data_IF_105598102219
#
_entry.id   IF_105598102219
#
_cell.length_a   1.000
_cell.length_b   1.000
_cell.length_c   1.000
_cell.angle_alpha   90.00
_cell.angle_beta   90.00
_cell.angle_gamma   90.00
#
_symmetry.space_group_name_H-M   'P 1'
#
loop_
_entity.id
_entity.type
_entity.pdbx_description
1 polymer ?
2 non-polymer ?
3 non-polymer ?
4 non-polymer ?
5 non-polymer ?
6 water ?
#
# COMPACT_ATOMS: atom_id res chain seq x y z
N UNK A 37 -21.18 -5.90 -17.75
CA UNK A 37 -20.93 -7.32 -17.54
C UNK A 37 -19.51 -7.60 -16.98
N UNK A 38 -18.48 -6.78 -17.34
CA UNK A 38 -17.11 -6.97 -16.84
C UNK A 38 -17.09 -6.78 -15.33
N UNK A 39 -16.38 -7.65 -14.59
CA UNK A 39 -16.30 -7.53 -13.14
C UNK A 39 -15.50 -6.33 -12.70
N UNK A 40 -16.04 -5.67 -11.67
CA UNK A 40 -15.38 -4.59 -10.99
C UNK A 40 -14.39 -5.24 -10.01
N UNK A 41 -13.14 -4.78 -10.00
CA UNK A 41 -12.12 -5.36 -9.14
C UNK A 41 -12.49 -5.31 -7.65
N UNK A 42 -13.00 -4.18 -7.17
CA UNK A 42 -13.37 -3.99 -5.76
C UNK A 42 -14.44 -5.01 -5.33
N UNK A 43 -15.44 -5.24 -6.18
CA UNK A 43 -16.54 -6.16 -5.86
C UNK A 43 -16.07 -7.60 -5.90
N UNK A 44 -15.21 -7.95 -6.90
CA UNK A 44 -14.58 -9.27 -6.97
C UNK A 44 -13.69 -9.51 -5.75
N UNK A 45 -12.87 -8.50 -5.39
CA UNK A 45 -11.93 -8.61 -4.30
C UNK A 45 -12.63 -8.98 -3.01
N UNK A 46 -13.70 -8.25 -2.64
CA UNK A 46 -14.45 -8.57 -1.45
C UNK A 46 -14.96 -10.01 -1.47
N UNK A 47 -15.49 -10.45 -2.62
CA UNK A 47 -16.07 -11.81 -2.72
C UNK A 47 -14.98 -12.88 -2.67
N UNK A 48 -13.86 -12.64 -3.31
CA UNK A 48 -12.72 -13.56 -3.33
C UNK A 48 -12.16 -13.76 -1.92
N UNK A 49 -12.06 -12.68 -1.14
CA UNK A 49 -11.53 -12.73 0.23
C UNK A 49 -12.49 -13.38 1.19
N UNK A 50 -13.81 -13.24 0.97
CA UNK A 50 -14.82 -13.72 1.90
C UNK A 50 -15.44 -15.09 1.53
N UNK A 51 -15.34 -15.58 0.28
CA UNK A 51 -15.97 -16.86 -0.01
C UNK A 51 -14.89 -17.86 -0.44
N UNK A 52 -14.73 -18.94 0.34
CA UNK A 52 -13.70 -19.97 0.16
C UNK A 52 -13.81 -20.71 -1.15
N UNK A 53 -15.03 -21.15 -1.52
CA UNK A 53 -15.28 -21.89 -2.77
C UNK A 53 -15.02 -20.98 -3.97
N UNK A 54 -15.46 -19.70 -3.89
CA UNK A 54 -15.21 -18.74 -4.97
C UNK A 54 -13.71 -18.53 -5.14
N UNK A 55 -12.97 -18.33 -4.03
CA UNK A 55 -11.53 -18.13 -4.08
C UNK A 55 -10.83 -19.30 -4.80
N UNK A 56 -11.11 -20.55 -4.36
CA UNK A 56 -10.53 -21.74 -4.99
C UNK A 56 -10.79 -21.79 -6.51
N UNK A 57 -11.99 -21.39 -6.95
CA UNK A 57 -12.42 -21.42 -8.35
C UNK A 57 -11.79 -20.31 -9.19
N UNK A 58 -11.19 -19.27 -8.56
CA UNK A 58 -10.68 -18.14 -9.33
C UNK A 58 -9.16 -18.09 -9.38
N UNK A 59 -8.49 -19.17 -8.96
CA UNK A 59 -7.03 -19.26 -8.93
C UNK A 59 -6.59 -20.30 -9.96
N UNK A 60 -5.51 -20.02 -10.71
CA UNK A 60 -4.92 -20.99 -11.63
C UNK A 60 -4.25 -22.10 -10.79
N UNK A 61 -4.58 -23.38 -11.02
CA UNK A 61 -3.93 -24.50 -10.32
C UNK A 61 -3.35 -25.46 -11.33
N UNK A 62 -2.07 -25.91 -11.21
CA UNK A 62 -1.08 -25.58 -10.17
C UNK A 62 -0.71 -24.09 -10.31
N UNK A 63 -0.61 -23.37 -9.19
CA UNK A 63 -0.34 -21.96 -9.19
C UNK A 63 1.14 -21.64 -9.25
N UNK A 64 1.60 -20.92 -10.30
CA UNK A 64 3.03 -20.53 -10.35
C UNK A 64 3.36 -19.64 -9.15
N UNK A 65 4.38 -20.04 -8.37
CA UNK A 65 4.83 -19.34 -7.16
C UNK A 65 6.33 -19.04 -7.31
N UNK A 66 6.64 -17.78 -7.63
CA UNK A 66 8.02 -17.36 -7.88
C UNK A 66 8.62 -16.93 -6.59
N UNK A 67 9.59 -17.73 -6.11
CA UNK A 67 10.22 -17.43 -4.83
C UNK A 67 11.66 -17.90 -4.81
N UNK A 68 12.54 -17.09 -4.20
CA UNK A 68 13.97 -17.35 -4.01
C UNK A 68 14.69 -17.77 -5.29
N UNK A 69 14.46 -17.00 -6.37
CA UNK A 69 15.07 -17.17 -7.70
C UNK A 69 14.73 -18.52 -8.32
N UNK A 70 13.63 -19.12 -7.89
CA UNK A 70 13.13 -20.36 -8.47
C UNK A 70 11.62 -20.24 -8.64
N UNK A 71 11.02 -21.27 -9.19
CA UNK A 71 9.59 -21.28 -9.45
C UNK A 71 9.00 -22.57 -8.90
N UNK A 72 8.06 -22.40 -8.00
CA UNK A 72 7.31 -23.45 -7.34
C UNK A 72 5.92 -23.46 -7.91
N UNK A 73 5.10 -24.42 -7.48
CA UNK A 73 3.69 -24.48 -7.82
C UNK A 73 2.90 -24.85 -6.58
N UNK A 74 1.79 -24.13 -6.33
CA UNK A 74 0.89 -24.50 -5.23
C UNK A 74 -0.20 -25.34 -5.86
N UNK A 75 -0.37 -26.56 -5.35
CA UNK A 75 -1.41 -27.49 -5.79
C UNK A 75 -2.76 -27.06 -5.18
N UNK A 76 -3.87 -27.32 -5.88
CA UNK A 76 -5.21 -26.96 -5.39
C UNK A 76 -5.43 -27.55 -3.99
N UNK A 77 -5.03 -28.85 -3.80
CA UNK A 77 -5.15 -29.57 -2.52
C UNK A 77 -4.42 -28.88 -1.38
N UNK A 78 -3.33 -28.14 -1.68
CA UNK A 78 -2.50 -27.43 -0.69
C UNK A 78 -2.99 -26.01 -0.38
N UNK A 79 -3.88 -25.43 -1.19
CA UNK A 79 -4.31 -24.05 -0.99
C UNK A 79 -5.06 -23.82 0.35
N UNK A 80 -4.58 -22.81 1.12
CA UNK A 80 -5.17 -22.33 2.36
C UNK A 80 -5.90 -21.04 2.04
N UNK A 81 -7.18 -20.91 2.45
CA UNK A 81 -7.95 -19.68 2.20
C UNK A 81 -7.17 -18.46 2.64
N UNK A 82 -7.05 -17.50 1.75
CA UNK A 82 -6.32 -16.27 1.99
C UNK A 82 -7.34 -15.14 2.15
N UNK A 83 -7.53 -14.61 3.39
CA UNK A 83 -8.51 -13.52 3.57
C UNK A 83 -7.97 -12.18 3.08
N UNK A 84 -6.69 -12.17 2.60
CA UNK A 84 -5.91 -11.03 2.13
C UNK A 84 -5.96 -9.95 3.22
N UNK A 85 -6.56 -8.77 2.96
CA UNK A 85 -6.62 -7.76 4.00
C UNK A 85 -8.07 -7.37 4.33
N UNK A 86 -8.96 -8.38 4.36
CA UNK A 86 -10.38 -8.26 4.69
C UNK A 86 -10.62 -8.30 6.22
N UNK A 87 -9.58 -8.63 7.01
CA UNK A 87 -9.69 -8.69 8.47
C UNK A 87 -8.93 -7.50 9.10
N UNK A 88 -8.51 -6.54 8.25
CA UNK A 88 -7.83 -5.30 8.60
C UNK A 88 -8.85 -4.18 8.68
N UNK A 89 -8.61 -3.15 9.50
CA UNK A 89 -9.52 -2.02 9.57
C UNK A 89 -9.19 -0.98 8.47
N UNK A 90 -7.97 -1.07 7.93
CA UNK A 90 -7.48 -0.16 6.90
C UNK A 90 -6.44 -0.85 6.02
N UNK A 91 -6.13 -0.23 4.87
CA UNK A 91 -5.12 -0.75 3.98
C UNK A 91 -4.41 0.44 3.32
N UNK A 92 -3.26 0.18 2.72
CA UNK A 92 -2.53 1.25 2.07
C UNK A 92 -2.39 1.01 0.58
N UNK A 93 -2.27 2.11 -0.13
CA UNK A 93 -2.00 2.18 -1.55
C UNK A 93 -0.77 3.10 -1.67
N UNK A 94 0.20 2.67 -2.45
CA UNK A 94 1.48 3.39 -2.59
C UNK A 94 1.67 4.00 -3.97
N UNK A 95 2.30 5.20 -3.97
CA UNK A 95 2.60 5.98 -5.17
C UNK A 95 4.02 6.52 -5.09
N UNK A 96 4.75 6.59 -6.25
CA UNK A 96 6.09 7.15 -6.29
C UNK A 96 6.00 8.67 -6.19
N UNK A 97 4.94 9.25 -6.73
CA UNK A 97 4.74 10.70 -6.70
C UNK A 97 3.28 11.03 -6.53
N UNK A 98 2.99 12.21 -5.96
CA UNK A 98 1.62 12.70 -5.71
C UNK A 98 0.81 12.79 -7.01
N UNK A 99 1.45 13.19 -8.14
CA UNK A 99 0.77 13.33 -9.44
C UNK A 99 0.30 11.96 -10.00
N UNK A 100 0.95 10.83 -9.59
CA UNK A 100 0.57 9.49 -10.02
C UNK A 100 -0.83 9.07 -9.46
N UNK A 101 -1.37 9.83 -8.48
CA UNK A 101 -2.67 9.57 -7.83
C UNK A 101 -3.87 9.99 -8.68
N UNK A 102 -3.68 10.92 -9.63
CA UNK A 102 -4.78 11.38 -10.50
C UNK A 102 -4.93 10.42 -11.70
N UNK A 103 -6.02 9.62 -11.70
CA UNK A 103 -6.30 8.64 -12.75
C UNK A 103 -7.80 8.50 -13.06
N UNK A 106 -9.98 4.40 -16.04
CA UNK A 106 -9.77 3.54 -17.21
C UNK A 106 -10.95 2.56 -17.36
N UNK A 107 -11.23 1.73 -16.32
CA UNK A 107 -12.31 0.71 -16.23
C UNK A 107 -12.12 -0.41 -17.31
N UNK A 108 -11.25 -0.14 -18.29
CA UNK A 108 -10.80 -1.08 -19.31
C UNK A 108 -9.49 -1.70 -18.83
N UNK A 109 -9.19 -1.51 -17.53
CA UNK A 109 -8.01 -2.01 -16.84
C UNK A 109 -8.25 -3.47 -16.48
N UNK A 110 -7.33 -4.35 -16.91
CA UNK A 110 -7.49 -5.78 -16.72
C UNK A 110 -6.42 -6.40 -15.85
N UNK A 111 -5.48 -5.60 -15.31
CA UNK A 111 -4.39 -6.13 -14.49
C UNK A 111 -4.31 -5.41 -13.20
N UNK A 112 -4.29 -6.16 -12.10
CA UNK A 112 -4.14 -5.58 -10.77
C UNK A 112 -3.17 -6.43 -9.96
N UNK A 113 -2.17 -5.79 -9.36
CA UNK A 113 -1.23 -6.47 -8.47
C UNK A 113 -1.53 -6.07 -7.07
N UNK A 114 -1.81 -7.04 -6.21
CA UNK A 114 -2.03 -6.78 -4.79
C UNK A 114 -0.73 -7.13 -4.10
N UNK A 115 -0.22 -6.27 -3.18
CA UNK A 115 1.03 -6.57 -2.53
C UNK A 115 0.97 -6.47 -1.03
N UNK A 116 1.74 -7.34 -0.36
CA UNK A 116 1.92 -7.37 1.10
C UNK A 116 3.38 -7.08 1.37
N UNK A 117 3.69 -5.98 2.06
CA UNK A 117 5.10 -5.62 2.37
C UNK A 117 5.38 -6.08 3.79
N UNK A 118 6.29 -7.06 3.94
CA UNK A 118 6.71 -7.56 5.25
C UNK A 118 7.91 -6.74 5.66
N UNK A 119 7.67 -5.66 6.41
CA UNK A 119 8.72 -4.69 6.78
C UNK A 119 9.87 -5.32 7.60
N UNK A 120 9.56 -6.14 8.62
CA UNK A 120 10.59 -6.71 9.50
C UNK A 120 11.38 -7.84 8.80
N UNK A 121 10.69 -8.71 8.04
CA UNK A 121 11.30 -9.83 7.30
C UNK A 121 12.06 -9.36 6.05
N UNK A 122 11.76 -8.15 5.59
CA UNK A 122 12.32 -7.59 4.37
C UNK A 122 11.79 -8.34 3.15
N UNK A 123 10.50 -8.73 3.17
CA UNK A 123 9.89 -9.51 2.08
C UNK A 123 8.65 -8.83 1.48
N UNK A 124 8.33 -9.24 0.24
CA UNK A 124 7.14 -8.74 -0.47
C UNK A 124 6.41 -9.92 -1.12
N UNK A 125 5.11 -10.00 -0.89
CA UNK A 125 4.30 -11.00 -1.56
C UNK A 125 3.43 -10.26 -2.59
N UNK A 126 3.45 -10.69 -3.87
CA UNK A 126 2.64 -10.09 -4.93
C UNK A 126 1.65 -11.10 -5.49
N UNK A 127 0.41 -10.66 -5.68
CA UNK A 127 -0.66 -11.46 -6.28
C UNK A 127 -0.97 -10.83 -7.62
N UNK A 128 -0.88 -11.62 -8.71
CA UNK A 128 -1.15 -11.12 -10.07
C UNK A 128 -2.59 -11.43 -10.45
N UNK A 129 -3.46 -10.42 -10.36
CA UNK A 129 -4.87 -10.61 -10.75
C UNK A 129 -5.05 -10.13 -12.17
N UNK A 130 -5.73 -10.94 -12.98
CA UNK A 130 -5.95 -10.61 -14.38
C UNK A 130 -7.41 -10.80 -14.72
N UNK A 131 -8.01 -9.82 -15.42
CA UNK A 131 -9.42 -9.87 -15.84
C UNK A 131 -9.49 -10.58 -17.22
N UNK A 132 -10.02 -11.82 -17.19
CA UNK A 132 -10.12 -12.68 -18.38
C UNK A 132 -11.52 -12.99 -18.66
N UNK A 133 -11.95 -12.60 -19.88
CA UNK A 133 -13.33 -12.69 -20.37
C UNK A 133 -14.26 -12.00 -19.34
N UNK A 134 -13.80 -10.88 -18.78
CA UNK A 134 -14.56 -10.12 -17.79
C UNK A 134 -14.48 -10.64 -16.36
N UNK A 135 -13.76 -11.77 -16.13
CA UNK A 135 -13.66 -12.41 -14.80
C UNK A 135 -12.26 -12.31 -14.22
N UNK A 136 -12.14 -11.82 -12.98
CA UNK A 136 -10.81 -11.74 -12.34
C UNK A 136 -10.32 -13.09 -11.89
N UNK A 137 -9.05 -13.39 -12.20
CA UNK A 137 -8.38 -14.65 -11.86
C UNK A 137 -7.03 -14.39 -11.24
N UNK A 138 -6.60 -15.27 -10.32
CA UNK A 138 -5.25 -15.20 -9.71
C UNK A 138 -4.34 -16.04 -10.59
N UNK A 139 -3.38 -15.40 -11.25
CA UNK A 139 -2.53 -16.04 -12.25
C UNK A 139 -1.20 -16.54 -11.72
N UNK A 140 -0.66 -15.87 -10.71
CA UNK A 140 0.65 -16.15 -10.17
C UNK A 140 0.85 -15.39 -8.89
N UNK A 141 1.84 -15.84 -8.09
CA UNK A 141 2.28 -15.19 -6.87
C UNK A 141 3.82 -15.06 -6.87
N UNK A 142 4.31 -13.91 -6.44
CA UNK A 142 5.73 -13.70 -6.10
C UNK A 142 5.84 -13.62 -4.60
N UNK A 143 6.90 -14.20 -4.02
CA UNK A 143 7.33 -14.04 -2.62
C UNK A 143 8.83 -13.84 -2.67
N UNK A 144 9.27 -12.58 -2.71
CA UNK A 144 10.69 -12.32 -2.84
C UNK A 144 11.22 -11.36 -1.80
N UNK A 145 12.56 -11.17 -1.84
CA UNK A 145 13.28 -10.18 -1.06
C UNK A 145 12.80 -8.83 -1.51
N UNK A 146 12.55 -7.95 -0.53
CA UNK A 146 12.10 -6.59 -0.77
C UNK A 146 13.05 -5.93 -1.77
N UNK A 147 12.62 -5.54 -3.00
CA UNK A 147 13.56 -4.87 -3.90
C UNK A 147 14.17 -3.68 -3.17
N UNK A 148 15.50 -3.71 -3.00
CA UNK A 148 16.24 -2.68 -2.28
C UNK A 148 16.78 -1.63 -3.23
N UNK A 149 16.81 -0.37 -2.75
CA UNK A 149 17.36 0.76 -3.49
C UNK A 149 18.89 0.60 -3.45
N UNK A 150 19.52 0.52 -4.63
CA UNK A 150 20.96 0.36 -4.76
C UNK A 150 21.64 1.73 -4.89
N UNK A 151 22.86 1.76 -5.45
CA UNK A 151 23.70 2.94 -5.68
C UNK A 151 23.93 3.77 -4.39
N UNK A 152 23.90 3.10 -3.23
CA UNK A 152 24.13 3.71 -1.91
C UNK A 152 23.24 4.88 -1.60
N UNK A 153 21.93 4.57 -1.38
CA UNK A 153 20.84 5.51 -1.10
C UNK A 153 19.83 4.91 -0.12
N UNK A 154 19.37 5.72 0.85
CA UNK A 154 18.42 5.27 1.87
C UNK A 154 17.16 4.73 1.24
N UNK A 155 16.91 3.47 1.55
CA UNK A 155 15.78 2.73 1.08
C UNK A 155 14.52 3.19 1.82
N UNK A 156 13.42 3.48 1.07
CA UNK A 156 12.17 3.96 1.65
C UNK A 156 11.58 3.02 2.70
N UNK A 157 11.51 1.70 2.43
CA UNK A 157 10.85 0.73 3.33
C UNK A 157 11.68 0.47 4.59
N UNK A 158 13.02 0.51 4.48
CA UNK A 158 13.90 0.42 5.65
C UNK A 158 13.70 1.68 6.52
N UNK A 159 13.59 2.85 5.86
CA UNK A 159 13.31 4.11 6.55
C UNK A 159 11.92 4.04 7.24
N UNK A 160 10.89 3.62 6.49
CA UNK A 160 9.50 3.63 6.99
C UNK A 160 9.39 2.73 8.22
N UNK A 161 10.08 1.56 8.18
CA UNK A 161 10.03 0.58 9.29
C UNK A 161 10.53 1.21 10.56
N UNK A 162 11.67 1.93 10.48
CA UNK A 162 12.21 2.61 11.64
C UNK A 162 11.34 3.81 12.04
N UNK A 163 10.84 4.59 11.03
CA UNK A 163 9.96 5.75 11.26
C UNK A 163 8.73 5.34 12.09
N UNK A 164 8.08 4.22 11.74
CA UNK A 164 6.89 3.74 12.45
C UNK A 164 7.22 3.06 13.78
N UNK A 165 8.43 2.44 13.93
CA UNK A 165 8.76 1.68 15.16
C UNK A 165 9.67 2.40 16.15
N UNK A 166 10.22 3.54 15.78
CA UNK A 166 11.14 4.27 16.66
C UNK A 166 10.67 5.70 16.64
N UNK A 167 9.95 6.10 17.70
CA UNK A 167 9.36 7.44 17.82
C UNK A 167 10.43 8.54 17.87
N UNK A 168 11.63 8.22 18.39
CA UNK A 168 12.76 9.17 18.47
C UNK A 168 13.22 9.45 17.04
N UNK A 169 13.51 8.38 16.29
CA UNK A 169 13.87 8.48 14.88
C UNK A 169 12.76 9.17 14.13
N UNK A 170 11.48 8.86 14.44
CA UNK A 170 10.33 9.45 13.74
C UNK A 170 10.33 10.98 13.88
N UNK A 171 10.54 11.47 15.13
CA UNK A 171 10.62 12.90 15.44
C UNK A 171 11.75 13.58 14.61
N UNK A 172 12.95 12.96 14.52
CA UNK A 172 14.11 13.46 13.79
C UNK A 172 13.89 13.55 12.27
N UNK A 173 12.91 12.77 11.73
CA UNK A 173 12.64 12.74 10.29
C UNK A 173 11.35 13.49 9.90
N UNK A 174 10.89 14.44 10.72
CA UNK A 174 9.76 15.27 10.30
C UNK A 174 10.38 16.50 9.65
N UNK A 175 9.95 16.84 8.45
CA UNK A 175 10.43 18.03 7.79
C UNK A 175 9.97 19.27 8.57
N UNK A 176 10.78 20.32 8.54
CA UNK A 176 10.47 21.58 9.17
C UNK A 176 10.33 22.61 8.05
N UNK A 177 9.10 23.10 7.78
CA UNK A 177 7.85 22.82 8.50
C UNK A 177 7.15 21.54 8.01
N UNK A 178 6.27 20.98 8.86
CA UNK A 178 5.47 19.81 8.55
C UNK A 178 4.05 20.28 8.17
N UNK A 179 3.70 20.10 6.89
CA UNK A 179 2.41 20.55 6.34
C UNK A 179 1.27 19.63 6.70
N UNK A 180 0.14 20.22 7.11
CA UNK A 180 -1.10 19.48 7.41
C UNK A 180 -2.23 20.04 6.56
N UNK A 181 -2.92 19.16 5.84
CA UNK A 181 -4.05 19.52 5.00
C UNK A 181 -5.27 18.72 5.46
N UNK A 182 -6.42 19.37 5.60
CA UNK A 182 -7.63 18.67 5.98
C UNK A 182 -8.80 19.21 5.17
N UNK A 183 -9.83 18.37 5.00
CA UNK A 183 -11.03 18.80 4.29
C UNK A 183 -11.71 19.91 5.09
N UNK A 184 -12.05 21.00 4.40
CA UNK A 184 -12.73 22.14 5.00
C UNK A 184 -14.16 21.69 5.40
N UNK A 185 -14.59 21.84 6.69
CA UNK A 185 -15.92 21.35 7.07
C UNK A 185 -17.07 22.23 6.58
N UNK A 186 -16.80 23.08 5.57
CA UNK A 186 -17.79 23.96 4.97
C UNK A 186 -17.99 23.58 3.50
N UNK A 187 -17.73 24.51 2.56
CA UNK A 187 -17.87 24.38 1.10
C UNK A 187 -17.16 23.15 0.50
N UNK A 188 -17.74 22.67 -0.61
CA UNK A 188 -17.30 21.51 -1.39
C UNK A 188 -15.90 21.68 -1.98
N UNK A 189 -15.14 20.57 -2.00
CA UNK A 189 -13.78 20.38 -2.55
C UNK A 189 -12.72 21.32 -1.94
N UNK A 190 -13.05 22.03 -0.83
CA UNK A 190 -12.12 22.97 -0.19
C UNK A 190 -11.23 22.29 0.85
N UNK A 191 -10.05 22.88 1.09
CA UNK A 191 -9.07 22.35 2.04
C UNK A 191 -8.61 23.43 3.00
N UNK A 192 -8.15 22.99 4.18
CA UNK A 192 -7.57 23.85 5.20
C UNK A 192 -6.12 23.45 5.32
N UNK A 193 -5.20 24.42 5.25
CA UNK A 193 -3.77 24.12 5.31
C UNK A 193 -3.09 24.87 6.43
N UNK A 194 -2.32 24.12 7.24
CA UNK A 194 -1.54 24.65 8.38
C UNK A 194 -0.22 23.88 8.47
N UNK A 195 0.58 24.14 9.51
CA UNK A 195 1.82 23.43 9.76
C UNK A 195 1.63 22.76 11.12
N UNK A 196 2.32 21.63 11.36
CA UNK A 196 2.16 20.94 12.64
C UNK A 196 3.41 20.99 13.49
N UNK A 197 3.20 21.17 14.80
CA UNK A 197 4.27 21.05 15.79
C UNK A 197 4.41 19.55 16.04
N UNK A 198 5.58 19.09 16.43
CA UNK A 198 5.86 17.67 16.70
C UNK A 198 4.74 17.01 17.54
N UNK A 199 4.31 17.68 18.61
CA UNK A 199 3.28 17.18 19.50
C UNK A 199 1.95 16.94 18.82
N UNK A 200 1.60 17.86 17.90
CA UNK A 200 0.35 17.79 17.11
C UNK A 200 0.41 16.66 16.12
N UNK A 201 1.59 16.44 15.46
CA UNK A 201 1.76 15.31 14.55
C UNK A 201 1.52 13.99 15.28
N UNK A 202 2.12 13.78 16.47
CA UNK A 202 1.91 12.54 17.21
C UNK A 202 0.46 12.37 17.71
N UNK A 203 -0.21 13.47 18.06
CA UNK A 203 -1.60 13.42 18.52
C UNK A 203 -2.58 13.06 17.39
N UNK A 204 -2.43 13.71 16.22
CA UNK A 204 -3.39 13.54 15.12
C UNK A 204 -3.01 12.48 14.09
N UNK A 205 -1.78 11.97 14.10
CA UNK A 205 -1.37 10.95 13.13
C UNK A 205 -2.30 9.72 13.13
N UNK A 206 -2.46 9.03 11.99
CA UNK A 206 -3.17 7.74 12.03
C UNK A 206 -2.30 6.71 12.76
N UNK A 207 -2.88 5.57 13.17
CA UNK A 207 -2.09 4.49 13.77
C UNK A 207 -1.19 4.00 12.63
N UNK A 208 0.11 4.27 12.74
CA UNK A 208 1.00 3.88 11.66
C UNK A 208 1.24 2.36 11.63
N UNK A 209 1.05 1.70 10.46
CA UNK A 209 1.38 0.25 10.37
C UNK A 209 2.86 0.02 10.72
N UNK A 210 3.15 -0.94 11.63
CA UNK A 210 4.51 -1.17 12.09
C UNK A 210 5.19 -2.42 11.50
N UNK A 211 4.41 -3.41 11.07
CA UNK A 211 4.99 -4.67 10.56
C UNK A 211 4.74 -4.87 9.08
N UNK A 212 3.61 -4.39 8.57
CA UNK A 212 3.22 -4.59 7.19
C UNK A 212 2.59 -3.38 6.57
N UNK A 213 2.82 -3.23 5.29
CA UNK A 213 2.16 -2.26 4.43
C UNK A 213 1.48 -3.07 3.33
N UNK A 214 0.51 -2.50 2.65
CA UNK A 214 -0.07 -3.14 1.49
C UNK A 214 0.11 -2.21 0.30
N UNK A 215 -0.26 -2.72 -0.88
CA UNK A 215 -0.32 -1.95 -2.09
C UNK A 215 -1.31 -2.59 -3.03
N UNK A 216 -1.93 -1.73 -3.84
CA UNK A 216 -2.86 -2.10 -4.91
C UNK A 216 -2.29 -1.42 -6.11
N UNK A 217 -1.56 -2.16 -6.91
CA UNK A 217 -0.97 -1.55 -8.07
C UNK A 217 -1.90 -1.76 -9.27
N UNK A 218 -2.50 -0.67 -9.74
CA UNK A 218 -3.39 -0.67 -10.90
C UNK A 218 -2.73 0.09 -12.09
N UNK A 219 -1.40 0.11 -12.13
CA UNK A 219 -0.66 0.74 -13.23
C UNK A 219 0.29 1.87 -12.90
N UNK A 220 0.20 2.44 -11.67
CA UNK A 220 1.11 3.53 -11.22
C UNK A 220 2.57 3.04 -11.16
N UNK A 221 3.57 3.91 -11.39
CA UNK A 221 5.00 3.54 -11.31
C UNK A 221 5.34 3.03 -9.94
N UNK A 222 6.14 1.96 -9.87
CA UNK A 222 6.59 1.35 -8.61
C UNK A 222 8.11 1.11 -8.70
N UNK A 223 8.85 2.21 -8.66
CA UNK A 223 10.29 2.19 -8.83
C UNK A 223 11.06 2.41 -7.54
N UNK A 224 11.96 1.45 -7.30
CA UNK A 224 12.85 1.37 -6.15
C UNK A 224 13.77 2.61 -6.06
N UNK A 225 13.92 3.41 -7.15
CA UNK A 225 14.82 4.59 -7.21
C UNK A 225 14.11 5.96 -7.01
N UNK A 226 12.78 5.99 -6.82
CA UNK A 226 12.09 7.27 -6.61
C UNK A 226 12.60 7.96 -5.31
N UNK A 227 12.77 9.28 -5.36
CA UNK A 227 13.19 10.07 -4.21
C UNK A 227 11.97 10.70 -3.54
N UNK A 228 10.77 10.31 -3.99
CA UNK A 228 9.49 10.70 -3.38
C UNK A 228 8.65 9.44 -3.17
N UNK A 229 7.75 9.46 -2.18
CA UNK A 229 6.89 8.30 -1.90
C UNK A 229 5.66 8.76 -1.19
N UNK A 230 4.53 8.13 -1.50
CA UNK A 230 3.25 8.50 -0.91
C UNK A 230 2.56 7.24 -0.37
N UNK A 231 2.09 7.31 0.89
CA UNK A 231 1.34 6.24 1.56
C UNK A 231 -0.09 6.75 1.72
N UNK A 232 -1.03 6.19 0.94
CA UNK A 232 -2.44 6.54 1.07
C UNK A 232 -3.10 5.44 1.91
N UNK A 233 -3.66 5.83 3.07
CA UNK A 233 -4.31 4.92 4.01
C UNK A 233 -5.81 5.04 3.87
N UNK A 234 -6.47 3.91 3.54
CA UNK A 234 -7.91 3.86 3.30
C UNK A 234 -8.59 2.81 4.14
N UNK A 235 -9.80 3.12 4.59
CA UNK A 235 -10.60 2.22 5.41
C UNK A 235 -11.63 1.44 4.61
N UNK A 236 -12.35 0.55 5.29
CA UNK A 236 -13.40 -0.28 4.68
C UNK A 236 -14.80 0.21 5.11
N UNK A 237 -15.46 0.98 4.25
CA UNK A 237 -16.80 1.50 4.45
C UNK A 237 -16.99 2.45 5.62
N UNK A 238 -15.91 3.13 6.05
CA UNK A 238 -15.94 4.10 7.15
C UNK A 238 -15.55 5.51 6.65
N UNK A 239 -15.16 5.62 5.38
CA UNK A 239 -14.75 6.87 4.75
C UNK A 239 -13.41 7.43 5.19
N UNK A 240 -12.63 6.65 5.96
CA UNK A 240 -11.31 7.06 6.46
C UNK A 240 -10.31 7.16 5.31
N UNK A 241 -9.61 8.29 5.26
CA UNK A 241 -8.59 8.52 4.27
C UNK A 241 -7.54 9.46 4.84
N UNK A 242 -6.32 8.94 5.05
CA UNK A 242 -5.15 9.70 5.50
C UNK A 242 -4.02 9.49 4.51
N UNK A 243 -3.36 10.58 4.07
CA UNK A 243 -2.26 10.41 3.13
C UNK A 243 -0.97 10.97 3.70
N UNK A 244 0.15 10.22 3.53
CA UNK A 244 1.46 10.68 4.00
C UNK A 244 2.41 10.85 2.82
N UNK A 245 3.04 12.04 2.73
CA UNK A 245 3.95 12.40 1.66
C UNK A 245 5.39 12.48 2.14
N UNK A 246 6.26 11.62 1.56
CA UNK A 246 7.66 11.57 1.95
C UNK A 246 8.57 11.99 0.80
N UNK A 247 9.77 12.45 1.15
CA UNK A 247 10.80 12.89 0.20
C UNK A 247 12.17 12.70 0.79
N UNK A 248 13.10 12.15 -0.02
CA UNK A 248 14.48 11.94 0.36
C UNK A 248 15.21 13.28 0.12
N UNK A 249 15.49 14.00 1.22
CA UNK A 249 16.09 15.35 1.21
C UNK A 249 17.52 15.26 1.71
N UNK A 250 18.52 15.65 0.90
CA UNK A 250 19.96 15.56 1.26
C UNK A 250 20.30 14.16 1.87
N UNK A 251 19.81 13.11 1.17
CA UNK A 251 20.03 11.71 1.46
C UNK A 251 19.12 11.05 2.49
N UNK A 252 18.23 11.82 3.16
CA UNK A 252 17.36 11.27 4.20
C UNK A 252 15.92 11.48 3.91
N UNK A 253 15.14 10.40 4.02
CA UNK A 253 13.71 10.47 3.85
C UNK A 253 13.14 11.28 5.00
N UNK A 254 12.18 12.14 4.68
CA UNK A 254 11.48 12.99 5.65
C UNK A 254 10.01 12.95 5.38
N UNK A 255 9.20 13.10 6.43
CA UNK A 255 7.76 13.28 6.26
C UNK A 255 7.56 14.74 5.88
N UNK A 256 7.03 14.98 4.67
CA UNK A 256 6.80 16.34 4.13
C UNK A 256 5.40 16.89 4.47
N UNK A 257 4.37 16.02 4.38
CA UNK A 257 2.98 16.43 4.54
C UNK A 257 2.07 15.29 4.99
N UNK A 258 1.05 15.66 5.76
CA UNK A 258 0.04 14.78 6.27
C UNK A 258 -1.29 15.35 5.83
N UNK A 259 -2.03 14.61 5.01
CA UNK A 259 -3.35 15.07 4.65
C UNK A 259 -4.40 14.08 5.17
N UNK A 260 -5.43 14.64 5.82
CA UNK A 260 -6.56 13.95 6.39
C UNK A 260 -7.80 14.32 5.60
N UNK A 261 -8.20 13.47 4.65
CA UNK A 261 -9.39 13.69 3.80
C UNK A 261 -10.54 12.76 4.22
N UNK A 262 -10.55 12.34 5.51
CA UNK A 262 -11.55 11.42 6.07
C UNK A 262 -12.95 12.01 6.03
N UNK A 263 -13.91 11.24 5.48
CA UNK A 263 -15.33 11.60 5.38
C UNK A 263 -16.03 11.46 6.73
X LIG B 1 -15.52 -0.01 1.02
X LIG B 1 -16.43 -0.39 -0.01
X LIG B 1 -15.46 1.32 1.48
X LIG B 1 -15.90 -0.88 2.29
X LIG B 1 -13.95 -0.59 0.78
X LIG B 1 -13.60 -0.85 -0.69
X LIG B 1 -12.16 -1.33 -0.75
X LIG B 1 -11.90 -1.75 -2.15
X LIG B 1 -10.47 -2.04 -2.46
X LIG B 1 -9.85 -3.18 -1.57
X LIG B 1 -8.36 -3.43 -1.96
X LIG B 1 -8.20 -3.72 -3.46
X LIG B 1 -8.85 -2.62 -4.33
X LIG B 1 -10.35 -2.43 -3.97
X LIG C 1 10.62 -11.10 -8.10
X LIG C 1 11.95 -11.55 -8.04
X LIG C 1 9.69 -11.33 -7.04
X LIG C 1 10.60 -9.54 -8.28
X LIG C 1 9.93 -11.50 -9.60
X LIG C 1 9.54 -12.96 -9.67
X LIG C 1 8.95 -13.29 -11.06
X LIG C 1 7.48 -13.03 -11.10
X LIG C 1 6.83 -13.10 -12.45
X LIG C 1 7.61 -13.83 -13.60
X LIG C 1 6.89 -13.60 -14.95
X LIG C 1 5.46 -14.17 -14.89
X LIG C 1 4.61 -13.58 -13.73
X LIG C 1 5.33 -13.55 -12.35
X LIG D 1 16.58 19.66 3.49
X LIG D 1 16.91 20.50 4.65
X LIG D 1 15.20 19.21 3.62
X LIG D 1 16.69 20.45 2.26
X LIG D 1 17.50 18.52 3.50
X LIG E 1 18.49 11.14 -4.52
X LIG E 1 18.84 10.80 -3.13
X LIG E 1 17.92 12.46 -4.59
X LIG E 1 19.68 11.09 -5.32
X LIG E 1 17.52 10.17 -5.04
X LIG F 1 17.29 3.79 8.01
X LIG F 1 17.76 3.93 9.41
X LIG F 1 16.84 2.41 7.79
X LIG F 1 16.22 4.74 7.79
X LIG F 1 18.40 4.05 7.08
X LIG G 1 0.73 -3.59 11.69
X LIG G 1 1.16 -2.61 12.72
X LIG G 1 -0.59 -3.18 11.17
X LIG G 1 1.70 -3.65 10.57
X LIG G 1 0.61 -4.91 12.32
X LIG H 1 4.31 2.78 -6.26
X LIG H 1 3.17 1.92 -6.26
X LIG H 1 5.02 3.03 -4.90
X LIG H 1 5.94 1.99 -4.57
X LIG I 1 -12.76 -5.76 0.48
X LIG I 1 -13.80 -4.79 0.68
X LIG I 1 -12.61 -6.67 1.70
X LIG I 1 -11.44 -7.47 1.56
X LIG J 1 14.77 20.40 9.02
X LIG J 1 13.93 19.82 8.03
X LIG J 1 15.44 19.32 9.92
X LIG J 1 16.84 19.19 9.62
X LIG K 1 2.93 -2.32 -12.67
X LIG K 1 1.67 -2.17 -13.30
X LIG K 1 3.62 -0.95 -12.53
X LIG K 1 4.64 -1.07 -11.54
X LIG L 1 -16.79 -4.09 -1.73
X LIG L 1 -16.87 -2.83 -2.34
X LIG L 1 -18.19 -4.74 -1.65
X LIG L 1 -18.89 -4.21 -0.52
X LIG M 1 8.04 19.54 12.69
X LIG N 1 18.15 17.12 -1.81
X LIG O 1 5.84 19.98 20.62
X LIG P 1 -1.65 -1.68 5.93
#
# INVERSE_FOLDING_TARGET
GDPFETLTEEIDSLTAPPDTTEAXAAVEEEPXVPATADESFADFFYNFASDEKLQLSRIVFPLPYYTMEKKEHIEKDQWKHDPLFSRQDAYTVLFDKAEDMEMEKDTGLTSVKIEWIYLKKGKIKRYYFERLKGLWKLEAIDFADMPREDTGKEDFFEFYERFANDSVFQLSRLHEPLKFVTADPEDEFQILETTLEAGQWFAFQPVLPRENLTNVNYGQNENVHSNTKVIEMKGFGNGFNNTLYFERRHGLWKLMQFEDLSD
CXS S O1 O2 O3 C1 C2 C3 N C4 C5 C6 C7 C8 C9
CXS S O1 O2 O3 C1 C2 C3 N C4 C5 C6 C7 C8 C9
SO4 S O1 O2 O3 O4
SO4 S O1 O2 O3 O4
SO4 S O1 O2 O3 O4
SO4 S O1 O2 O3 O4
EDO C1 O1 C2 O2
EDO C1 O1 C2 O2
EDO C1 O1 C2 O2
EDO C1 O1 C2 O2
EDO C1 O1 C2 O2
CL CL
CL CL
CL CL
CL CL
#
